data_IF_509173307003
#
_entry.id   IF_509173307003
#
_cell.length_a   1.000
_cell.length_b   1.000
_cell.length_c   1.000
_cell.angle_alpha   90.00
_cell.angle_beta   90.00
_cell.angle_gamma   90.00
#
_symmetry.space_group_name_H-M   'P 1'
#
loop_
_entity.id
_entity.type
_entity.pdbx_description
1 polymer ?
#
# COMPACT_ATOMS: atom_id res chain seq x y z
N UNK A 1 0.25 -11.24 -10.05
CA UNK A 1 0.85 -9.98 -10.66
C UNK A 1 0.91 -8.88 -10.04
N UNK A 2 2.42 -8.07 -10.22
CA UNK A 2 2.56 -7.06 -9.87
C UNK A 2 2.15 -5.83 -9.90
N UNK A 3 2.11 -5.19 -9.15
CA UNK A 3 1.71 -3.61 -8.88
C UNK A 3 2.01 -2.64 -8.17
N UNK A 4 3.23 -1.47 -8.37
CA UNK A 4 3.88 -0.56 -7.75
C UNK A 4 2.40 0.30 -7.24
N UNK A 5 2.17 0.63 -6.05
CA UNK A 5 1.21 1.65 -5.60
C UNK A 5 1.98 2.58 -4.89
N UNK A 6 2.03 3.84 -5.23
CA UNK A 6 2.09 5.33 -4.65
C UNK A 6 1.14 5.40 -4.23
N UNK A 7 1.08 6.18 -2.56
CA UNK A 7 0.07 6.28 -1.80
C UNK A 7 0.49 7.75 -0.78
N UNK A 8 -0.16 9.10 -1.15
CA UNK A 8 0.47 9.93 -0.53
C UNK A 8 -0.90 10.22 0.50
N UNK A 9 -0.92 10.23 2.08
CA UNK A 9 -1.77 10.53 2.67
C UNK A 9 -1.90 11.41 3.51
N UNK A 10 -3.20 12.39 3.18
CA UNK A 10 -3.24 13.69 3.56
C UNK A 10 -4.24 13.59 4.48
N UNK A 11 -4.23 13.51 5.87
CA UNK A 11 -5.71 14.09 6.94
C UNK A 11 -5.26 14.98 7.33
N UNK A 12 -6.90 15.71 7.06
CA UNK A 12 -7.00 16.78 7.28
C UNK A 12 -6.61 18.35 8.69
N UNK A 13 -5.78 18.87 8.59
CA UNK A 13 -5.32 19.92 9.60
C UNK A 13 -7.18 20.58 10.50
N UNK A 14 -7.06 19.18 11.78
CA UNK A 14 -8.60 19.88 12.33
C UNK A 14 -8.95 18.68 12.38
N UNK A 15 -8.78 17.37 11.39
CA UNK A 15 -9.38 15.96 11.85
C UNK A 15 -8.76 15.35 13.67
N UNK A 16 -10.28 14.68 14.25
CA UNK A 16 -9.84 14.10 15.96
C UNK A 16 -8.47 13.45 15.99
N UNK A 17 -7.71 13.74 16.39
CA UNK A 17 -6.08 13.33 17.18
C UNK A 17 -6.01 11.59 17.33
N UNK A 18 -7.64 11.42 18.23
CA UNK A 18 -7.82 10.36 19.11
C UNK A 18 -7.93 9.03 17.62
N UNK A 19 -8.90 9.67 16.77
CA UNK A 19 -9.83 9.06 15.65
C UNK A 19 -8.21 8.85 14.67
N UNK A 20 -7.73 9.88 14.34
CA UNK A 20 -6.33 9.90 13.30
C UNK A 20 -5.64 8.44 14.54
N UNK A 21 -5.40 8.78 15.68
CA UNK A 21 -4.85 7.54 15.93
C UNK A 21 -4.75 6.29 15.98
N UNK A 22 -6.23 6.13 16.05
CA UNK A 22 -7.16 4.97 16.34
C UNK A 22 -7.17 4.23 14.88
N UNK A 23 -7.15 5.22 13.70
CA UNK A 23 -7.15 4.78 12.41
C UNK A 23 -5.76 4.57 11.82
N UNK A 24 -5.00 4.99 12.18
CA UNK A 24 -3.32 4.92 12.05
C UNK A 24 -3.21 3.09 12.32
N UNK A 25 -3.78 3.02 13.66
CA UNK A 25 -3.14 1.50 14.41
C UNK A 25 -4.04 0.63 13.80
N UNK A 26 -5.22 0.54 13.25
CA UNK A 26 -5.75 -0.30 12.70
C UNK A 26 -5.21 -0.14 11.02
N UNK A 27 -4.90 0.25 10.68
CA UNK A 27 -4.02 0.36 9.31
C UNK A 27 -2.65 -0.04 9.10
N UNK A 28 -1.99 -0.02 10.45
CA UNK A 28 -1.15 -0.83 10.42
C UNK A 28 -0.86 -1.86 10.96
N UNK A 29 -1.95 -2.49 11.80
CA UNK A 29 -2.79 -4.27 11.57
C UNK A 29 -3.33 -4.82 10.46
N UNK A 30 -3.78 -4.14 9.49
CA UNK A 30 -4.30 -4.45 8.32
C UNK A 30 -3.01 -4.68 7.36
N UNK A 31 -2.12 -3.48 7.08
CA UNK A 31 -0.90 -3.91 6.82
C UNK A 31 -0.02 -4.73 6.87
N UNK A 32 0.22 -5.73 7.97
CA UNK A 32 1.15 -5.94 8.78
C UNK A 32 0.57 -7.68 8.57
N UNK A 33 -0.85 -7.79 8.25
CA UNK A 33 -1.62 -9.08 7.83
C UNK A 33 -1.21 -9.48 6.48
N UNK A 34 -0.97 -8.39 5.00
CA UNK A 34 -0.99 -8.57 4.31
C UNK A 34 0.67 -8.65 3.89
N UNK A 35 1.49 -8.26 4.53
CA UNK A 35 2.67 -8.26 4.28
C UNK A 35 2.83 -9.96 4.93
N UNK A 36 2.56 -10.09 6.29
CA UNK A 36 2.25 -11.76 6.61
C UNK A 36 2.09 -12.93 5.52
N UNK A 37 0.75 -12.63 4.42
CA UNK A 37 0.08 -13.19 3.52
C UNK A 37 1.05 -12.90 2.35
N UNK A 38 1.81 -12.21 1.95
CA UNK A 38 3.01 -11.80 1.16
C UNK A 38 1.79 -10.93 0.17
N UNK A 39 0.81 -10.73 0.31
CA UNK A 39 -0.03 -9.81 -0.75
C UNK A 39 1.13 -7.90 -1.03
N UNK A 40 1.21 -7.74 0.53
CA UNK A 40 2.14 -6.68 0.57
C UNK A 40 3.36 -6.72 0.21
N UNK A 41 4.53 -7.07 -0.79
CA UNK A 41 5.34 -7.38 -0.65
C UNK A 41 6.71 -6.31 0.10
N UNK A 42 6.54 -5.55 -0.38
CA UNK A 42 7.17 -4.29 -0.23
C UNK A 42 6.84 -2.74 0.39
N UNK A 43 7.28 -2.30 1.34
CA UNK A 43 6.95 -0.86 1.79
C UNK A 43 8.17 -0.32 1.93
N UNK A 44 8.03 1.07 0.92
CA UNK A 44 9.19 2.10 1.86
C UNK A 44 8.64 3.50 1.69
N UNK A 45 9.13 4.08 2.92
CA UNK A 45 8.35 5.15 3.30
C UNK A 45 8.91 6.39 2.26
N UNK A 46 8.50 7.51 1.37
CA UNK A 46 9.18 8.58 0.68
C UNK A 46 9.71 9.47 1.50
N UNK A 47 10.78 10.14 1.52
CA UNK A 47 12.00 10.82 2.41
C UNK A 47 11.40 12.34 2.08
N UNK A 48 10.70 12.74 3.22
CA UNK A 48 10.09 13.75 3.24
C UNK A 48 8.71 14.11 3.18
N UNK A 49 8.28 12.88 3.42
CA UNK A 49 6.87 13.40 2.68
C UNK A 49 5.98 11.99 3.71
N UNK A 50 4.91 12.29 3.68
CA UNK A 50 3.71 11.05 4.54
C UNK A 50 3.08 10.47 3.25
N UNK A 51 4.14 9.85 2.20
CA UNK A 51 3.85 9.05 1.55
C UNK A 51 4.91 7.69 1.79
N UNK A 52 3.98 6.12 0.74
CA UNK A 52 4.36 5.71 0.51
C UNK A 52 4.80 4.74 -0.83
N UNK A 53 6.21 4.01 -1.31
CA UNK A 53 6.02 3.16 -2.63
C UNK A 53 5.89 1.92 -1.85
N UNK A 54 4.97 0.99 -2.35
CA UNK A 54 4.64 -0.28 -2.26
C UNK A 54 4.57 -1.56 -3.40
N UNK A 55 4.99 -2.71 -3.13
CA UNK A 55 4.49 -3.24 -4.36
C UNK A 55 3.89 -4.59 -3.73
N UNK A 56 2.64 -4.95 -4.90
CA UNK A 56 1.96 -5.55 -4.23
C UNK A 56 1.60 -6.95 -5.10
N UNK A 57 1.22 -7.70 -4.60
CA UNK A 57 1.18 -8.90 -5.75
C UNK A 57 -0.19 -9.93 -4.92
N UNK A 58 -0.87 -9.49 -6.36
CA UNK A 58 -2.50 -10.11 -6.19
C UNK A 58 -2.84 -10.94 -7.56
N UNK A 59 -3.69 -11.87 -7.75
CA UNK A 59 -4.36 -12.71 -8.34
C UNK A 59 -4.87 -11.71 -9.76
N UNK A 60 -5.42 -10.48 -9.17
CA UNK A 60 -6.30 -9.45 -10.36
C UNK A 60 -6.56 -8.09 -9.72
N UNK A 61 -6.84 -7.35 -10.70
CA UNK A 61 -6.89 -5.70 -10.63
C UNK A 61 -8.16 -5.61 -9.55
N UNK A 62 -8.93 -6.77 -9.33
CA UNK A 62 -10.39 -6.71 -8.50
C UNK A 62 -9.76 -6.89 -7.19
N UNK A 63 -8.99 -7.46 -6.86
CA UNK A 63 -8.31 -8.14 -5.89
C UNK A 63 -7.83 -6.72 -5.05
N UNK A 64 -7.03 -6.13 -6.18
CA UNK A 64 -5.62 -5.05 -5.85
C UNK A 64 -6.93 -3.56 -5.43
N UNK A 65 -7.86 -3.64 -6.14
CA UNK A 65 -8.64 -2.61 -5.59
C UNK A 65 -9.63 -2.45 -4.14
N UNK A 66 -10.19 -4.30 -4.46
CA UNK A 66 -11.01 -4.32 -2.61
C UNK A 66 -9.97 -4.23 -1.89
N UNK A 67 -8.47 -4.46 -2.08
CA UNK A 67 -7.60 -4.31 -0.50
C UNK A 67 -7.50 -2.66 -0.71
N UNK A 68 -7.03 -1.87 -1.71
CA UNK A 68 -6.78 -0.54 -1.39
C UNK A 68 -7.92 0.25 -0.76
N UNK A 69 -9.03 -0.37 -0.97
CA UNK A 69 -10.83 0.31 -0.84
C UNK A 69 -11.13 0.25 0.93
N UNK A 70 -10.38 -1.29 1.10
CA UNK A 70 -10.39 -2.00 2.55
C UNK A 70 -9.26 -0.71 3.54
N UNK A 71 -8.54 -0.47 3.20
CA UNK A 71 -7.08 0.41 3.98
C UNK A 71 -8.26 1.25 5.15
N UNK A 72 -8.26 1.25 6.04
CA UNK A 72 -9.07 2.30 7.32
C UNK A 72 -8.41 3.61 6.93
N UNK A 73 -7.54 4.02 6.18
CA UNK A 73 -6.86 5.44 5.90
C UNK A 73 -7.21 5.84 4.17
N UNK A 74 -7.60 4.93 3.68
CA UNK A 74 -7.90 5.25 2.17
C UNK A 74 -8.99 6.54 1.93
N UNK A 75 -9.65 7.14 2.65
CA UNK A 75 -10.48 8.22 2.47
C UNK A 75 -9.46 9.46 2.29
N UNK A 76 -8.40 9.51 2.97
CA UNK A 76 -7.38 10.06 3.18
C UNK A 76 -6.34 10.39 2.17
N UNK A 77 -6.36 9.11 1.50
CA UNK A 77 -4.91 8.71 0.55
C UNK A 77 -5.56 9.04 -0.97
N UNK A 78 -4.56 9.96 -1.53
CA UNK A 78 -4.35 9.38 -3.18
C UNK A 78 -3.20 8.88 -3.27
N UNK A 79 -3.58 7.97 -4.67
CA UNK A 79 -2.96 6.41 -4.91
C UNK A 79 -2.60 6.44 -6.20
N UNK A 80 -1.56 6.01 -6.62
CA UNK A 80 -1.17 5.47 -8.44
C UNK A 80 -0.71 4.31 -8.16
N UNK A 81 -1.61 3.70 -9.34
CA UNK A 81 -1.46 1.89 -9.30
C UNK A 81 -0.63 2.14 -10.90
N UNK A 82 0.30 1.88 -10.89
CA UNK A 82 0.72 1.13 -12.48
C UNK A 82 1.39 -0.45 -12.12
N UNK A 83 0.48 -1.03 -13.19
CA UNK A 83 0.67 -2.73 -13.40
C UNK A 83 2.64 -2.87 -13.74
N UNK A 84 3.04 -3.58 -13.01
CA UNK A 84 4.56 -4.23 -13.76
C UNK A 84 4.55 -5.42 -14.58
N UNK A 85 5.35 -5.69 -14.98
CA UNK A 85 5.66 -7.14 -15.88
C UNK A 85 7.16 -7.36 -15.22
N UNK A 86 7.44 -8.08 -15.37
CA UNK A 86 8.96 -9.56 -15.10
C UNK A 86 9.57 -8.82 -15.76
N UNK A 87 10.71 -8.43 -15.29
CA UNK A 87 11.85 -7.77 -16.73
C UNK A 87 12.43 -8.83 -17.16
N UNK A 88 13.00 -9.01 -18.06
CA UNK A 88 13.42 -10.61 -19.05
C UNK A 88 15.42 -10.55 -18.67
N UNK A 89 15.79 -9.53 -17.88
CA UNK A 89 17.11 -9.43 -17.43
C UNK A 89 17.31 -9.62 -15.38
N UNK A 90 16.55 -9.89 -15.21
CA UNK A 90 16.53 -11.04 -13.95
C UNK A 90 16.77 -11.64 -13.65
N UNK A 91 17.97 -11.58 -12.99
CA UNK A 91 18.95 -12.63 -12.42
C UNK A 91 18.48 -13.55 -11.75
N UNK A 92 17.29 -13.22 -10.66
CA UNK A 92 16.37 -14.09 -10.01
C UNK A 92 15.31 -14.72 -10.05
N UNK A 93 14.87 -15.99 -10.14
CA UNK A 93 13.68 -16.96 -10.59
C UNK A 93 12.41 -16.49 -9.74
N UNK A 94 12.44 -15.75 -9.07
CA UNK A 94 11.04 -14.89 -8.54
C UNK A 94 11.22 -13.66 -8.65
N UNK A 95 10.15 -12.93 -7.64
CA UNK A 95 9.76 -11.28 -7.46
C UNK A 95 10.00 -11.13 -6.10
N UNK A 96 10.15 -12.38 -5.27
CA UNK A 96 9.68 -11.97 -3.85
C UNK A 96 11.37 -11.20 -3.01
#
# INVERSE_FOLDING_TARGET
>A
MLFQVEMDVKIPLGFDADEATRLKAAEKARFQELQRAGTWRHIWRVVGQYANVSIFDVGSNAELHDILMSLPLSPFMTMRVTALCRHPSTLHDDDR
#
